data_IF_250267775055
#
_entry.id   IF_250267775055
#
_cell.length_a   1.000
_cell.length_b   1.000
_cell.length_c   1.000
_cell.angle_alpha   90.00
_cell.angle_beta   90.00
_cell.angle_gamma   90.00
#
_symmetry.space_group_name_H-M   'P 1'
#
loop_
_entity.id
_entity.type
_entity.pdbx_description
1 polymer ?
#
# COMPACT_ATOMS: atom_id res chain seq x y z
N UNK A 1 0.18 -4.71 -17.98
CA UNK A 1 -0.44 -5.80 -16.61
C UNK A 1 0.57 -6.73 -16.68
N UNK A 2 1.07 -7.51 -15.89
CA UNK A 2 1.77 -8.53 -15.34
C UNK A 2 1.59 -8.36 -13.69
N UNK A 3 0.13 -9.33 -13.34
CA UNK A 3 -0.02 -9.05 -11.90
C UNK A 3 0.35 -9.30 -11.07
N UNK A 4 1.89 -9.75 -11.09
CA UNK A 4 2.67 -10.62 -9.66
C UNK A 4 3.69 -10.80 -10.20
N UNK A 5 4.55 -10.66 -9.63
CA UNK A 5 6.34 -11.22 -10.08
C UNK A 5 5.85 -12.93 -9.14
N UNK A 6 5.70 -13.65 -10.43
CA UNK A 6 5.95 -15.06 -10.50
C UNK A 6 7.17 -15.67 -10.41
N UNK A 7 7.67 -15.92 -9.14
CA UNK A 7 8.87 -16.97 -8.49
C UNK A 7 8.44 -17.92 -9.23
N UNK A 8 8.02 -18.58 -9.65
CA UNK A 8 7.71 -19.70 -10.28
C UNK A 8 7.78 -20.15 -11.61
N UNK A 9 8.46 -18.88 -12.38
CA UNK A 9 8.32 -18.59 -13.79
C UNK A 9 9.61 -18.61 -14.32
N UNK A 10 10.43 -19.28 -14.69
CA UNK A 10 11.65 -19.28 -15.56
C UNK A 10 12.23 -17.98 -16.55
N UNK A 11 13.44 -17.49 -16.15
CA UNK A 11 13.88 -15.55 -16.35
C UNK A 11 14.22 -16.46 -17.96
N UNK A 12 13.55 -15.23 -18.82
CA UNK A 12 14.33 -15.26 -19.99
C UNK A 12 14.85 -14.20 -20.31
N UNK A 13 15.67 -13.51 -19.48
CA UNK A 13 16.28 -12.14 -19.58
C UNK A 13 18.02 -12.60 -20.24
N UNK A 14 18.28 -11.82 -20.96
CA UNK A 14 19.96 -12.50 -20.98
C UNK A 14 21.15 -12.03 -20.44
N UNK A 15 21.23 -12.69 -19.31
CA UNK A 15 22.04 -13.34 -18.23
C UNK A 15 21.92 -14.09 -17.33
N UNK A 16 22.43 -14.30 -16.00
CA UNK A 16 22.23 -15.97 -15.41
C UNK A 16 20.95 -15.57 -14.36
N UNK A 17 19.79 -15.36 -14.43
CA UNK A 17 18.85 -15.52 -14.29
C UNK A 17 18.55 -14.16 -13.16
N UNK A 18 17.41 -13.94 -13.10
CA UNK A 18 16.69 -12.62 -13.23
C UNK A 18 16.84 -10.76 -13.93
N UNK A 19 16.82 -10.33 -14.88
CA UNK A 19 16.48 -9.29 -15.00
C UNK A 19 15.23 -8.92 -16.01
N UNK A 20 14.85 -8.42 -14.46
CA UNK A 20 13.32 -8.20 -14.42
C UNK A 20 12.98 -6.90 -15.40
N UNK A 21 12.73 -7.21 -16.34
CA UNK A 21 12.31 -5.85 -17.17
C UNK A 21 10.86 -4.98 -17.35
N UNK A 22 11.14 -3.89 -17.19
CA UNK A 22 9.84 -2.66 -15.99
C UNK A 22 8.90 -2.87 -17.09
N UNK A 23 7.39 -2.80 -16.54
CA UNK A 23 6.48 -2.70 -16.94
C UNK A 23 4.98 -2.74 -15.88
N UNK A 24 5.44 -3.11 -14.54
CA UNK A 24 4.29 -3.56 -13.46
C UNK A 24 4.83 -2.78 -12.76
N UNK A 25 4.64 -1.66 -12.35
CA UNK A 25 4.80 -1.09 -10.50
C UNK A 25 3.87 -2.05 -9.72
N UNK A 26 4.48 -3.02 -8.75
CA UNK A 26 3.78 -3.59 -7.87
C UNK A 26 3.48 -2.61 -7.07
N UNK A 27 2.79 -1.67 -7.57
CA UNK A 27 2.07 -1.00 -5.92
C UNK A 27 1.26 -2.13 -5.50
N UNK A 28 2.70 -3.00 -4.76
CA UNK A 28 1.97 -3.34 -3.43
C UNK A 28 0.95 -2.46 -2.99
N UNK A 29 -0.41 -2.60 -3.13
CA UNK A 29 -1.42 -1.68 -2.81
C UNK A 29 -1.18 -1.71 -1.16
N UNK A 30 -1.02 -0.36 -0.68
CA UNK A 30 -0.15 -0.36 0.74
C UNK A 30 -1.13 0.82 1.03
N UNK A 31 -2.55 0.37 1.80
CA UNK A 31 -3.42 0.87 2.80
C UNK A 31 -2.89 2.21 3.24
N UNK A 32 -1.79 2.10 3.77
CA UNK A 32 -1.29 3.54 4.10
C UNK A 32 -1.13 4.57 3.51
N UNK A 33 -0.81 4.16 1.80
CA UNK A 33 -0.69 5.23 0.73
C UNK A 33 -2.18 5.48 -0.08
N UNK A 34 -2.63 6.59 0.80
CA UNK A 34 -3.91 6.80 1.06
C UNK A 34 -4.38 7.21 -0.28
N UNK A 35 -4.07 8.21 -1.12
CA UNK A 35 -3.97 8.92 -1.83
C UNK A 35 -3.35 8.26 -3.24
N UNK A 36 -2.98 6.99 -3.03
CA UNK A 36 -2.28 5.99 -4.11
C UNK A 36 -1.77 6.20 -5.08
N UNK A 37 -0.75 7.63 -4.70
CA UNK A 37 0.60 8.06 -5.82
C UNK A 37 1.77 7.31 -5.16
N UNK A 38 1.83 6.08 -5.22
CA UNK A 38 3.02 4.80 -4.87
C UNK A 38 3.96 5.68 -4.08
N UNK A 39 4.03 6.34 -3.32
CA UNK A 39 4.68 6.85 -2.49
C UNK A 39 4.32 7.52 -1.19
N UNK A 40 4.10 6.41 -0.05
CA UNK A 40 4.14 6.50 1.32
C UNK A 40 4.75 7.98 2.18
N UNK A 41 4.49 8.87 2.17
CA UNK A 41 4.77 9.82 2.96
C UNK A 41 3.57 11.33 3.91
N UNK A 42 3.98 12.39 4.34
CA UNK A 42 3.56 12.77 5.36
C UNK A 42 1.84 13.16 4.21
N UNK A 43 1.69 12.95 2.53
CA UNK A 43 0.40 13.92 2.34
C UNK A 43 -0.68 12.40 2.78
N UNK A 44 0.15 11.72 2.91
CA UNK A 44 -1.13 10.10 3.00
C UNK A 44 -1.87 9.97 4.20
N UNK A 45 -0.60 10.47 5.47
CA UNK A 45 -0.87 10.53 6.97
C UNK A 45 -2.28 12.14 6.59
N UNK A 46 -1.76 12.76 6.55
CA UNK A 46 -2.99 14.18 6.68
C UNK A 46 -4.00 13.95 5.87
N UNK A 47 -4.29 13.34 4.62
CA UNK A 47 -5.20 12.79 3.99
C UNK A 47 -5.82 11.48 4.99
N UNK A 48 -5.36 10.94 5.58
CA UNK A 48 -6.23 9.78 6.68
C UNK A 48 -6.63 10.36 7.65
N UNK A 49 -6.03 11.49 8.46
CA UNK A 49 -6.67 11.96 9.44
C UNK A 49 -7.76 13.29 9.14
N UNK A 50 -7.62 13.73 7.85
CA UNK A 50 -9.21 14.29 7.33
C UNK A 50 -10.20 13.35 7.17
N UNK A 51 -9.85 12.17 6.68
CA UNK A 51 -11.12 11.10 6.79
C UNK A 51 -11.17 10.80 7.76
N UNK A 52 -10.26 10.29 8.78
CA UNK A 52 -10.58 10.05 9.57
C UNK A 52 -11.55 10.88 10.79
N UNK A 53 -10.89 11.95 10.93
CA UNK A 53 -11.91 13.27 11.81
C UNK A 53 -13.37 13.77 11.37
N UNK A 54 -13.83 13.04 9.63
CA UNK A 54 -14.69 13.48 8.86
C UNK A 54 -15.76 12.47 9.36
N UNK A 55 -15.17 11.19 9.96
CA UNK A 55 -15.89 9.86 10.28
C UNK A 55 -16.04 9.10 8.68
N UNK A 56 -15.65 9.37 7.53
CA UNK A 56 -15.90 9.03 6.25
C UNK A 56 -15.26 7.60 6.69
N UNK A 57 -16.46 6.48 5.98
CA UNK A 57 -16.43 4.88 5.98
C UNK A 57 -14.98 4.38 5.51
N UNK A 58 -14.05 5.58 4.48
CA UNK A 58 -12.74 4.93 3.91
C UNK A 58 -12.08 4.70 5.15
N UNK A 59 -11.69 5.42 6.49
CA UNK A 59 -10.95 5.42 7.37
C UNK A 59 -11.22 4.43 8.47
N UNK A 60 -12.54 3.75 7.99
CA UNK A 60 -12.08 2.06 8.72
C UNK A 60 -11.17 1.42 8.37
N UNK A 61 -9.67 1.33 9.15
CA UNK A 61 -8.78 1.23 8.77
C UNK A 61 -8.75 -0.50 9.23
N UNK A 62 -9.34 -0.83 9.69
CA UNK A 62 -9.34 -2.61 10.42
C UNK A 62 -10.97 -3.21 9.26
N UNK A 63 -11.70 -2.90 8.39
CA UNK A 63 -12.54 -3.22 8.52
C UNK A 63 -13.68 -3.93 9.34
N UNK A 64 -13.71 -2.89 10.71
CA UNK A 64 -14.58 -3.25 11.55
C UNK A 64 -15.94 -2.82 11.81
N UNK A 65 -16.64 -2.08 10.59
CA UNK A 65 -17.50 -1.26 10.75
C UNK A 65 -18.06 0.05 11.64
N UNK A 66 -16.76 0.02 12.23
CA UNK A 66 -16.72 1.47 13.30
C UNK A 66 -15.08 2.18 12.54
N UNK A 67 -15.05 3.50 13.07
CA UNK A 67 -14.03 4.49 12.71
C UNK A 67 -13.37 5.03 14.54
N UNK A 68 -12.70 4.08 14.66
CA UNK A 68 -12.28 4.83 16.36
C UNK A 68 -11.00 4.20 16.19
N UNK A 69 -10.24 5.01 17.71
CA UNK A 69 -8.82 4.75 17.81
C UNK A 69 -7.98 3.75 17.33
N UNK A 70 -8.41 2.56 17.09
CA UNK A 70 -7.88 1.40 16.73
C UNK A 70 -7.51 1.50 15.16
N UNK A 71 -7.98 2.21 14.51
CA UNK A 71 -7.67 2.48 13.07
C UNK A 71 -6.73 3.41 12.39
N UNK A 72 -6.69 4.32 13.93
CA UNK A 72 -6.10 5.41 13.65
C UNK A 72 -4.53 4.42 14.68
N UNK A 73 -4.40 3.42 15.13
CA UNK A 73 -2.83 2.98 15.36
C UNK A 73 -2.69 1.91 14.42
N UNK A 74 -3.60 1.39 13.99
CA UNK A 74 -3.40 0.24 12.41
C UNK A 74 -2.82 1.12 11.50
N UNK A 75 -3.27 1.96 11.06
CA UNK A 75 -2.85 2.96 10.13
C UNK A 75 -0.89 3.61 10.72
N UNK A 76 -0.95 4.01 11.58
CA UNK A 76 0.48 4.18 12.53
C UNK A 76 1.53 3.10 11.95
N UNK A 77 1.14 1.93 12.79
CA UNK A 77 1.46 0.71 12.09
C UNK A 77 2.14 0.25 11.35
N UNK A 78 1.15 0.19 10.17
CA UNK A 78 1.11 0.12 8.91
C UNK A 78 2.41 1.58 8.53
N UNK A 79 2.57 2.22 8.52
CA UNK A 79 3.05 3.75 8.39
C UNK A 79 4.48 3.84 8.66
N UNK A 80 4.52 3.39 9.67
CA UNK A 80 5.92 3.21 10.06
C UNK A 80 6.49 2.44 9.70
N UNK A 81 5.67 0.79 8.95
CA UNK A 81 6.52 -0.06 8.94
C UNK A 81 7.00 -0.43 7.34
N UNK A 82 6.02 1.01 6.96
CA UNK A 82 6.04 1.08 5.42
C UNK A 82 5.54 0.01 4.70
N UNK A 83 5.84 0.25 3.37
CA UNK A 83 4.62 -1.17 2.37
C UNK A 83 5.26 -1.98 1.71
N UNK A 84 5.26 -3.00 1.99
CA UNK A 84 5.87 -4.43 1.56
C UNK A 84 5.80 -3.98 -0.29
#
# INVERSE_FOLDING_TARGET
>A
PRFQNDTARTDTGVGPAPIVDMGAYEQDRCRADWNLNGALNSQDFFDFLNDFFALNPQADFNFSGFIDSQDLFDFLAQFFTGCP
#
